data_IF_878672827338
#
_entry.id   IF_878672827338
#
_cell.length_a   1.000
_cell.length_b   1.000
_cell.length_c   1.000
_cell.angle_alpha   90.00
_cell.angle_beta   90.00
_cell.angle_gamma   90.00
#
_symmetry.space_group_name_H-M   'P 1'
#
loop_
_entity.id
_entity.type
_entity.pdbx_description
1 polymer ?
#
# COMPACT_ATOMS: atom_id res chain seq x y z
N UNK A 1 -13.44 -0.51 36.31
CA UNK A 1 -13.82 -0.37 35.10
C UNK A 1 -12.14 0.00 34.95
N UNK A 2 -11.96 -1.37 34.35
CA UNK A 2 -10.51 -1.57 33.87
C UNK A 2 -9.44 -0.98 32.42
N UNK A 3 -9.11 0.54 32.48
CA UNK A 3 -8.60 0.69 31.32
C UNK A 3 -7.65 -0.27 30.66
N UNK A 4 -7.23 -0.90 30.06
CA UNK A 4 -6.05 -1.37 29.38
C UNK A 4 -5.89 -0.59 28.42
N UNK A 5 -4.69 0.16 28.71
CA UNK A 5 -3.87 0.84 28.03
C UNK A 5 -2.46 -0.21 27.50
N UNK A 6 -2.55 -0.09 26.17
CA UNK A 6 -1.45 -1.22 25.61
C UNK A 6 -0.31 -0.37 24.70
N UNK A 7 0.60 -1.14 24.96
CA UNK A 7 1.21 0.01 23.76
C UNK A 7 1.24 -0.20 22.24
N UNK A 8 1.19 0.92 21.19
CA UNK A 8 1.34 1.32 19.95
C UNK A 8 1.73 0.26 18.91
N UNK A 9 1.55 -0.76 18.11
CA UNK A 9 2.45 -1.12 17.35
C UNK A 9 2.88 -0.46 16.26
N UNK A 10 2.56 1.01 16.07
CA UNK A 10 3.11 1.92 14.69
C UNK A 10 3.81 2.93 15.47
N UNK A 11 3.85 3.34 16.80
CA UNK A 11 4.23 4.60 17.31
C UNK A 11 4.69 4.47 18.84
N UNK A 12 4.30 2.93 18.85
CA UNK A 12 5.38 2.80 20.49
C UNK A 12 4.90 3.67 21.68
N UNK A 13 3.81 4.29 21.06
CA UNK A 13 3.42 5.31 22.56
C UNK A 13 2.43 3.90 22.98
N UNK A 14 2.73 4.42 25.00
CA UNK A 14 1.34 3.49 25.96
C UNK A 14 0.22 4.50 25.46
N UNK A 15 -0.82 3.87 25.07
CA UNK A 15 -2.13 4.42 24.73
C UNK A 15 -3.61 3.40 24.97
N UNK A 16 -4.95 3.87 24.86
CA UNK A 16 -5.83 3.21 23.81
C UNK A 16 -5.64 2.21 23.12
N UNK A 17 -5.50 1.14 22.56
CA UNK A 17 -5.05 0.89 21.34
C UNK A 17 -6.70 -0.23 21.20
N UNK A 18 -6.89 0.21 19.94
CA UNK A 18 -8.13 -0.59 19.32
C UNK A 18 -8.04 -1.13 17.68
N UNK A 19 -8.34 -2.41 17.43
CA UNK A 19 -8.71 -2.68 16.53
C UNK A 19 -9.33 -1.93 15.13
N UNK A 20 -8.42 -1.83 14.32
CA UNK A 20 -9.10 -0.56 12.93
C UNK A 20 -9.38 -1.33 12.28
N UNK A 21 -10.67 -1.12 11.32
CA UNK A 21 -10.77 -1.75 10.13
C UNK A 21 -10.63 -0.84 8.89
N UNK A 22 -9.28 -0.80 8.28
CA UNK A 22 -9.27 -0.53 7.13
C UNK A 22 -9.40 -1.39 5.61
N UNK A 23 -10.12 -0.98 4.78
CA UNK A 23 -9.62 -1.99 3.49
C UNK A 23 -8.33 -2.32 3.51
N UNK A 24 -8.25 -3.51 2.31
CA UNK A 24 -6.56 -4.31 2.16
C UNK A 24 -5.97 -3.13 1.51
N UNK A 25 -6.72 -2.79 0.17
CA UNK A 25 -5.95 -1.59 -0.59
C UNK A 25 -5.98 -0.26 0.33
N UNK A 26 -6.66 0.63 1.55
CA UNK A 26 -5.91 1.21 2.09
C UNK A 26 -4.70 0.79 3.19
N UNK A 27 -4.57 -0.09 3.39
CA UNK A 27 -3.37 -0.84 4.26
C UNK A 27 -2.40 -0.97 2.69
N UNK A 28 -2.71 -1.60 1.94
CA UNK A 28 -1.42 -1.35 1.02
C UNK A 28 -0.73 -0.36 0.91
N UNK A 29 -1.50 0.41 0.47
CA UNK A 29 -1.42 2.40 -0.10
C UNK A 29 -0.09 2.87 1.30
N UNK A 30 -1.02 3.14 2.63
CA UNK A 30 -0.21 3.33 3.64
C UNK A 30 1.05 2.73 3.78
N UNK A 31 0.62 1.17 3.24
CA UNK A 31 2.45 0.59 3.57
C UNK A 31 3.68 1.09 2.29
N UNK A 32 2.99 1.52 1.17
CA UNK A 32 3.97 2.01 -0.29
C UNK A 32 4.38 3.51 0.57
N UNK A 33 3.78 4.00 1.21
CA UNK A 33 4.07 5.52 1.55
C UNK A 33 4.57 5.53 3.34
N UNK A 34 4.89 4.15 3.45
CA UNK A 34 5.61 4.13 4.71
C UNK A 34 5.14 5.16 5.79
N UNK A 35 3.92 4.82 5.65
CA UNK A 35 3.35 5.88 6.66
C UNK A 35 2.79 4.80 7.91
N UNK A 36 2.77 3.47 7.65
CA UNK A 36 2.72 2.60 8.56
C UNK A 36 3.50 1.77 8.77
N UNK A 37 4.26 1.62 9.55
CA UNK A 37 4.48 -0.02 9.88
C UNK A 37 4.27 -1.41 9.46
N UNK A 38 4.87 -2.55 8.82
CA UNK A 38 4.13 -3.48 8.16
C UNK A 38 3.93 -4.72 9.65
N UNK A 39 4.38 -4.30 10.42
CA UNK A 39 3.55 -5.09 11.85
C UNK A 39 2.79 -4.34 12.19
N UNK A 40 2.37 -3.33 12.24
CA UNK A 40 1.58 -2.73 12.61
C UNK A 40 -0.14 -3.48 11.97
N UNK A 41 -0.06 -3.93 10.91
CA UNK A 41 -1.20 -4.51 10.20
C UNK A 41 -1.74 -5.19 10.56
N UNK A 42 -3.15 -4.94 10.56
CA UNK A 42 -4.42 -5.58 10.97
C UNK A 42 -3.90 -5.74 12.71
N UNK A 43 -3.04 -4.74 13.45
CA UNK A 43 -3.11 -4.66 14.59
C UNK A 43 -3.72 -3.90 15.60
N UNK A 44 -3.39 -4.01 16.36
CA UNK A 44 -4.62 -2.41 17.62
C UNK A 44 -3.43 -1.32 17.75
N UNK A 45 -4.38 -0.20 16.93
CA UNK A 45 -3.66 1.03 17.03
C UNK A 45 -4.34 2.23 17.81
N UNK A 46 -3.78 3.14 18.68
CA UNK A 46 -3.85 4.45 19.61
C UNK A 46 -4.78 5.18 18.58
N UNK A 47 -5.43 5.87 19.12
CA UNK A 47 -6.75 6.60 18.45
C UNK A 47 -5.62 7.93 17.71
N UNK A 48 -4.90 8.19 17.89
CA UNK A 48 -3.93 9.52 17.05
C UNK A 48 -2.98 8.97 15.97
N UNK A 49 -2.97 7.68 15.90
CA UNK A 49 -2.04 6.66 14.74
C UNK A 49 -3.05 6.81 13.69
N UNK A 50 -4.55 6.34 14.36
CA UNK A 50 -5.44 5.73 13.26
C UNK A 50 -6.09 7.50 12.76
N UNK A 51 -5.82 8.63 13.35
CA UNK A 51 -6.27 9.39 12.92
C UNK A 51 -5.72 10.27 11.58
N UNK A 52 -4.02 10.27 12.08
CA UNK A 52 -3.22 10.38 11.30
C UNK A 52 -3.20 9.42 9.91
N UNK A 53 -3.35 8.79 9.90
CA UNK A 53 -3.33 7.33 8.93
C UNK A 53 -4.75 7.95 7.62
N UNK A 54 -5.67 8.06 8.66
CA UNK A 54 -6.73 8.36 7.84
C UNK A 54 -6.63 9.82 7.05
N UNK A 55 -6.21 10.75 7.98
CA UNK A 55 -6.32 12.26 7.46
C UNK A 55 -5.04 12.27 6.23
N UNK A 56 -3.94 11.33 6.29
CA UNK A 56 -2.82 10.86 4.79
C UNK A 56 -4.04 10.47 3.74
N UNK A 57 -4.90 9.16 4.13
CA UNK A 57 -5.78 8.47 2.74
C UNK A 57 -6.44 9.50 2.07
N UNK A 58 -7.27 10.74 3.10
CA UNK A 58 -8.02 11.57 2.38
C UNK A 58 -7.26 12.41 2.07
N UNK A 59 -6.25 13.38 2.60
CA UNK A 59 -5.39 14.04 1.70
C UNK A 59 -4.60 13.72 0.29
N UNK A 60 -4.32 12.40 0.48
CA UNK A 60 -4.19 11.30 -0.83
C UNK A 60 -5.08 11.01 -1.69
N UNK A 61 -5.79 11.15 -1.29
CA UNK A 61 -7.42 10.45 -2.27
C UNK A 61 -7.41 10.75 -3.58
N UNK A 62 -6.97 11.61 -4.14
CA UNK A 62 -6.77 11.96 -5.66
C UNK A 62 -5.57 11.15 -6.32
N UNK A 63 -4.53 10.59 -5.15
CA UNK A 63 -3.40 9.80 -5.88
C UNK A 63 -3.79 8.67 -5.97
N UNK A 64 -4.53 8.01 -5.40
CA UNK A 64 -5.42 6.71 -4.96
C UNK A 64 -6.02 6.33 -6.10
N UNK A 65 -6.96 7.48 -6.42
CA UNK A 65 -7.95 6.86 -7.83
C UNK A 65 -6.62 6.25 -9.44
N UNK A 66 -5.55 7.54 -8.85
CA UNK A 66 -4.55 7.47 -10.11
C UNK A 66 -3.75 6.11 -10.11
N UNK A 67 -3.34 5.55 -8.68
CA UNK A 67 -2.44 4.32 -8.48
C UNK A 67 -3.11 3.28 -8.78
N UNK A 68 -4.96 3.32 -8.37
CA UNK A 68 -5.87 2.08 -8.16
C UNK A 68 -6.23 1.52 -9.66
N UNK A 69 -6.01 2.50 -10.78
CA UNK A 69 -6.25 2.39 -11.90
C UNK A 69 -5.43 1.70 -12.69
N UNK A 70 -3.63 2.08 -12.14
CA UNK A 70 -2.81 1.37 -12.99
C UNK A 70 -2.24 -0.07 -12.42
N UNK A 71 -3.02 -0.57 -11.23
CA UNK A 71 -3.12 -1.85 -10.45
C UNK A 71 -3.86 -2.97 -11.55
N UNK A 72 -5.07 -2.11 -11.79
CA UNK A 72 -5.51 -3.64 -12.74
C UNK A 72 -5.54 -3.79 -14.10
N UNK A 73 -4.15 -3.24 -14.78
CA UNK A 73 -4.10 -4.04 -16.17
C UNK A 73 -2.36 -4.21 -15.40
N UNK A 74 -2.51 -5.47 -15.20
CA UNK A 74 -1.22 -5.98 -15.17
C UNK A 74 -0.63 -6.83 -16.67
N UNK A 75 -1.11 -6.24 -17.75
CA UNK A 75 -1.12 -6.85 -19.64
C UNK A 75 -0.07 -6.05 -20.36
N UNK A 76 0.43 -4.71 -19.51
CA UNK A 76 0.84 -3.87 -20.31
C UNK A 76 2.53 -3.60 -20.22
N UNK A 77 3.33 -4.69 -19.65
CA UNK A 77 4.41 -4.42 -19.36
C UNK A 77 5.04 -5.28 -19.71
N UNK A 78 4.94 -5.93 -21.07
CA UNK A 78 6.11 -6.57 -21.89
C UNK A 78 6.38 -5.81 -23.08
N UNK A 79 7.86 -5.27 -23.37
CA UNK A 79 8.19 -4.45 -24.46
C UNK A 79 8.71 -6.10 -25.20
N UNK A 80 7.79 -6.47 -26.26
CA UNK A 80 8.05 -7.48 -27.17
C UNK A 80 9.44 -7.38 -27.94
N UNK A 81 10.06 -8.04 -27.53
CA UNK A 81 11.23 -8.48 -28.31
C UNK A 81 11.22 -8.64 -29.67
N UNK A 82 10.48 -8.47 -30.39
CA UNK A 82 10.73 -8.64 -31.82
C UNK A 82 11.74 -8.40 -32.95
N UNK A 83 12.76 -8.91 -32.68
CA UNK A 83 13.67 -8.75 -33.31
C UNK A 83 14.02 -9.69 -34.52
N UNK A 84 13.88 -9.69 -35.95
CA UNK A 84 13.20 -10.58 -37.05
C UNK A 84 14.47 -11.31 -37.42
N UNK A 85 13.99 -12.47 -37.48
CA UNK A 85 15.18 -13.27 -38.24
C UNK A 85 15.19 -13.18 -39.62
N UNK A 86 16.82 -12.53 -39.66
CA UNK A 86 16.72 -12.10 -41.03
C UNK A 86 17.17 -13.31 -42.04
N UNK A 87 16.68 -13.50 -43.08
CA UNK A 87 16.58 -14.53 -44.09
C UNK A 87 17.74 -13.63 -45.31
N UNK A 88 19.14 -14.39 -45.15
CA UNK A 88 20.15 -13.73 -46.51
C UNK A 88 19.88 -15.20 -47.21
N UNK A 89 19.09 -14.74 -48.53
CA UNK A 89 19.98 -15.53 -49.59
C UNK A 89 20.99 -15.42 -50.00
N UNK A 90 21.93 -16.20 -50.44
CA UNK A 90 23.17 -15.79 -51.75
C UNK A 90 23.31 -17.21 -52.67
N UNK A 91 23.75 -17.21 -53.99
CA UNK A 91 23.38 -17.62 -54.89
C UNK A 91 24.54 -18.72 -54.97
N UNK A 92 24.43 -19.59 -55.33
CA UNK A 92 25.50 -20.30 -56.56
C UNK A 92 24.84 -20.04 -57.67
#
# INVERSE_FOLDING_TARGET
MQHTSSECCNCGTESKCRRREFSEQAWTVLLLWNEVQPSAVDQPLCDSCYDELRETLIDRAEELDGALNNVQNPAKSRPATGTGRSKVRRAG
#
